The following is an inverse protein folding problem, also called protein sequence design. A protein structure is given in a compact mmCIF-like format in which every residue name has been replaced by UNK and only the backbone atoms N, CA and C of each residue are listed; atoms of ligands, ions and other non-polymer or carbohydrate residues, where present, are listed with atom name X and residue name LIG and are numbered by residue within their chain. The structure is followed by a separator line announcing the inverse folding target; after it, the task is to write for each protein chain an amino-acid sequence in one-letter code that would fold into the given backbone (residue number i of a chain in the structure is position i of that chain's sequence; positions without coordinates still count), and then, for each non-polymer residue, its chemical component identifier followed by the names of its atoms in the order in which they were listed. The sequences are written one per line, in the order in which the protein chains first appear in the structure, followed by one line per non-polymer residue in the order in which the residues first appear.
data_IF_601054930666
#
_entry.id   IF_601054930666
#
_cell.length_a   1.000
_cell.length_b   1.000
_cell.length_c   1.000
_cell.angle_alpha   90.00
_cell.angle_beta   90.00
_cell.angle_gamma   90.00
#
_symmetry.space_group_name_H-M   'P 1'
#
loop_
_entity.id
_entity.type
_entity.pdbx_description
1 polymer ?
#
# COMPACT_ATOMS: atom_id res chain seq x y z
N UNK A 1 -6.70 -18.20 -6.34
CA UNK A 1 -7.18 -18.07 -5.02
C UNK A 1 -6.35 -16.86 -4.88
N UNK A 2 -6.79 -15.59 -4.73
CA UNK A 2 -5.43 -14.38 -4.53
C UNK A 2 -4.80 -14.01 -3.27
N UNK A 3 -4.90 -14.57 -2.50
CA UNK A 3 -4.60 -14.98 -1.19
C UNK A 3 -2.79 -15.89 -1.03
N UNK A 4 -2.63 -16.13 -2.09
CA UNK A 4 -1.12 -16.64 -2.91
C UNK A 4 -0.58 -15.62 -3.42
N UNK A 5 -1.41 -14.76 -4.16
CA UNK A 5 -0.77 -13.54 -4.76
C UNK A 5 -0.61 -12.73 -3.72
N UNK A 6 -1.33 -12.31 -2.49
CA UNK A 6 -0.86 -11.40 -1.66
C UNK A 6 0.84 -11.94 -0.87
N UNK A 7 0.79 -13.27 -0.63
CA UNK A 7 1.72 -12.97 0.45
C UNK A 7 2.99 -13.06 -0.69
N UNK A 8 3.20 -13.56 -1.98
CA UNK A 8 4.00 -13.20 -2.93
C UNK A 8 4.57 -11.84 -3.07
N UNK A 9 3.37 -10.62 -3.50
CA UNK A 9 3.77 -9.62 -3.61
C UNK A 9 4.43 -8.78 -2.32
N UNK A 10 3.46 -9.21 -1.40
CA UNK A 10 3.80 -8.47 0.36
C UNK A 10 5.61 -8.74 0.27
N UNK A 11 5.54 -10.24 0.22
CA UNK A 11 7.10 -10.95 0.37
C UNK A 11 7.91 -9.74 -0.14
N UNK A 12 8.19 -9.80 -1.81
CA UNK A 12 9.38 -8.96 -2.83
C UNK A 12 9.16 -7.60 -2.63
N UNK A 13 8.03 -6.74 -1.65
CA UNK A 13 7.83 -5.39 -1.35
C UNK A 13 8.73 -5.32 -0.05
N UNK A 14 9.35 -5.86 0.75
CA UNK A 14 9.88 -5.59 2.20
C UNK A 14 11.25 -5.05 1.78
N UNK A 15 12.35 -5.31 1.25
CA UNK A 15 13.47 -4.82 1.20
C UNK A 15 13.56 -3.17 0.60
N UNK A 16 12.11 -3.32 -0.34
CA UNK A 16 12.15 -1.85 -1.09
C UNK A 16 11.12 -1.09 -0.24
N UNK A 17 10.13 -1.55 0.44
CA UNK A 17 9.96 -0.30 1.81
C UNK A 17 11.04 0.12 2.73
N UNK A 18 11.65 -0.82 3.43
CA UNK A 18 13.06 -0.69 3.98
C UNK A 18 13.27 0.65 3.76
N UNK A 19 14.14 0.29 2.28
CA UNK A 19 15.23 1.27 1.67
C UNK A 19 14.56 2.36 1.30
N UNK A 20 13.45 2.44 0.63
CA UNK A 20 12.81 3.39 -0.28
C UNK A 20 11.72 4.00 0.38
N UNK A 21 11.03 4.01 1.42
CA UNK A 21 9.99 4.14 2.57
C UNK A 21 8.72 4.12 1.44
N UNK A 22 8.40 3.43 0.29
CA UNK A 22 7.81 2.83 -0.44
C UNK A 22 7.81 1.96 -1.53
N UNK A 23 6.83 1.40 -1.46
CA UNK A 23 6.90 0.18 -2.39
C UNK A 23 5.16 0.42 -3.78
N UNK A 24 5.39 -0.30 -4.69
CA UNK A 24 4.23 -0.18 -5.73
C UNK A 24 4.65 -0.89 -6.55
N UNK A 25 3.63 -2.14 -6.84
CA UNK A 25 3.91 -3.72 -7.56
C UNK A 25 2.89 -4.21 -7.63
N UNK A 26 2.58 -5.34 -9.11
CA UNK A 26 1.65 -5.97 -10.05
C UNK A 26 1.84 -7.20 -9.53
N UNK A 27 1.11 -7.86 -9.34
CA UNK A 27 1.33 -9.48 -10.15
C UNK A 27 0.17 -10.40 -9.76
N UNK A 28 0.34 -11.58 -10.77
CA UNK A 28 -0.72 -12.11 -10.91
C UNK A 28 -1.29 -11.96 -12.02
N UNK A 29 -2.46 -12.91 -12.74
CA UNK A 29 -3.35 -12.74 -13.94
C UNK A 29 -4.85 -12.85 -13.69
N UNK A 30 -5.29 -12.41 -14.43
CA UNK A 30 -6.86 -12.44 -14.59
C UNK A 30 -7.35 -12.00 -13.15
N UNK A 31 -8.56 -12.61 -12.43
CA UNK A 31 -9.25 -12.47 -11.52
C UNK A 31 -8.28 -12.65 -10.33
N UNK A 32 -6.76 -13.47 -10.28
CA UNK A 32 -5.72 -13.33 -8.98
C UNK A 32 -4.78 -12.20 -9.34
N UNK A 33 -5.33 -11.41 -10.09
CA UNK A 33 -3.99 -10.13 -10.41
C UNK A 33 -4.42 -9.06 -9.73
N UNK A 34 -2.88 -8.67 -8.11
CA UNK A 34 -3.39 -7.87 -7.69
C UNK A 34 -2.08 -6.60 -7.61
N UNK A 35 -3.08 -5.13 -7.22
CA UNK A 35 -1.76 -4.22 -7.45
C UNK A 35 -1.88 -3.42 -5.78
N UNK A 36 -0.23 -3.00 -5.32
CA UNK A 36 -0.23 -2.88 -3.96
C UNK A 36 0.70 -1.42 -3.94
N UNK A 37 -0.12 -0.77 -3.36
CA UNK A 37 1.07 0.39 -2.97
C UNK A 37 1.28 0.63 -1.78
N UNK A 38 2.57 0.49 -1.04
CA UNK A 38 2.70 0.27 0.23
C UNK A 38 3.59 2.12 0.59
N UNK A 39 3.36 2.56 1.59
CA UNK A 39 3.88 3.54 1.90
C UNK A 39 4.42 3.92 3.46
N UNK A 40 5.81 4.50 4.21
CA UNK A 40 6.07 4.75 5.35
C UNK A 40 5.67 6.39 5.78
N UNK A 41 5.64 6.58 6.62
CA UNK A 41 5.95 8.02 7.19
C UNK A 41 7.77 8.46 6.85
N UNK A 42 7.57 9.46 6.44
CA UNK A 42 8.91 9.94 6.23
C UNK A 42 9.97 10.30 7.38
N UNK A 43 9.73 10.39 8.69
CA UNK A 43 10.50 10.45 9.42
C UNK A 43 10.91 8.70 10.35
N UNK A 44 10.31 8.27 9.99
CA UNK A 44 10.60 6.68 10.42
C UNK A 44 12.03 6.00 9.89
N UNK A 45 12.80 5.60 10.92
CA UNK A 45 13.76 4.84 10.10
C UNK A 45 13.55 2.87 9.69
N UNK A 46 14.61 2.98 8.72
CA UNK A 46 14.75 1.50 8.22
C UNK A 46 13.96 0.26 8.51
N UNK A 47 13.89 0.42 9.78
CA UNK A 47 13.63 -0.74 10.69
C UNK A 47 12.52 -0.49 11.33
N UNK A 48 11.98 0.42 11.57
CA UNK A 48 10.76 1.35 12.24
C UNK A 48 9.67 0.80 10.63
N UNK A 49 9.99 1.05 9.66
CA UNK A 49 9.05 1.56 8.53
C UNK A 49 9.08 -0.25 8.27
N UNK A 50 9.63 -1.14 8.24
CA UNK A 50 9.21 -2.80 7.60
C UNK A 50 9.01 -2.99 9.33
N UNK A 51 8.78 -2.87 10.36
CA UNK A 51 7.68 -3.08 11.69
C UNK A 51 5.97 -2.53 11.33
N UNK A 52 5.93 -1.73 11.01
CA UNK A 52 4.93 -0.82 10.72
C UNK A 52 4.45 -1.98 9.27
N UNK A 53 5.24 -2.16 8.25
CA UNK A 53 4.92 -2.60 7.00
C UNK A 53 4.74 -4.19 7.36
N UNK A 54 5.12 -4.96 8.52
CA UNK A 54 4.94 -6.44 8.78
C UNK A 54 3.54 -6.49 9.46
N UNK A 55 3.20 -5.30 10.64
CA UNK A 55 1.74 -5.15 10.93
C UNK A 55 0.72 -4.86 10.39
N UNK A 56 0.77 -4.27 9.30
CA UNK A 56 -0.41 -3.70 8.37
C UNK A 56 -0.60 -4.73 7.80
N UNK A 57 0.76 -5.41 6.79
CA UNK A 57 0.74 -7.19 6.39
C UNK A 57 -0.46 -8.18 7.12
N UNK A 58 0.10 -8.16 8.39
CA UNK A 58 -0.68 -9.03 9.34
C UNK A 58 -2.49 -8.82 9.63
N UNK A 59 -2.39 -7.15 9.48
CA UNK A 59 -3.90 -6.71 9.45
C UNK A 59 -4.74 -6.88 8.39
N UNK A 60 -4.14 -6.61 7.04
CA UNK A 60 -4.55 -6.95 6.02
C UNK A 60 -5.32 -8.45 5.99
N UNK A 61 -4.26 -8.96 5.92
CA UNK A 61 -4.65 -10.43 6.22
C UNK A 61 -5.98 -10.73 6.71
N UNK A 62 -6.40 -10.15 7.58
CA UNK A 62 -7.25 -10.74 8.35
C UNK A 62 -8.91 -10.04 7.54
N UNK A 63 -8.95 -9.17 6.84
CA UNK A 63 -9.59 -8.89 5.72
C UNK A 63 -10.10 -9.50 4.43
N UNK A 64 -9.39 -10.95 4.55
CA UNK A 64 -9.70 -12.16 3.30
C UNK A 64 -11.11 -12.39 4.23
N UNK A 65 -12.61 -12.63 2.84
CA UNK A 65 -11.80 -13.04 1.61
C UNK A 65 -12.47 -11.66 0.57
N UNK A 66 -12.67 -10.35 1.48
CA UNK A 66 -12.58 -9.52 0.39
C UNK A 66 -10.97 -9.40 -0.70
N UNK A 67 -11.37 -8.90 -1.77
CA UNK A 67 -10.28 -9.01 -2.75
C UNK A 67 -9.25 -7.43 -3.00
N UNK A 68 -9.85 -6.42 -1.87
CA UNK A 68 -9.17 -5.09 -1.97
C UNK A 68 -9.29 -4.26 -0.55
N UNK A 69 -8.65 -3.72 -0.12
CA UNK A 69 -9.06 -2.56 0.94
C UNK A 69 -7.36 -1.71 0.86
N UNK A 70 -7.39 -0.76 2.18
CA UNK A 70 -6.84 0.10 2.60
C UNK A 70 -6.69 -0.05 3.92
N UNK A 71 -5.49 0.11 4.42
CA UNK A 71 -4.82 0.26 5.66
C UNK A 71 -4.59 1.34 5.92
N UNK A 72 -4.62 2.30 6.93
CA UNK A 72 -3.52 3.39 7.56
C UNK A 72 -3.66 2.87 8.96
N UNK A 73 -2.32 2.79 9.50
CA UNK A 73 -2.03 2.28 10.53
C UNK A 73 -0.92 3.87 10.82
N UNK A 74 -0.75 4.24 12.49
CA UNK A 74 0.36 5.39 12.99
C UNK A 74 1.71 4.77 11.82
N UNK A 75 2.09 5.32 10.78
CA UNK A 75 3.01 5.53 10.14
C UNK A 75 3.64 4.99 9.33
N UNK A 76 1.99 3.83 8.68
CA UNK A 76 2.19 3.03 7.64
C UNK A 76 1.10 3.04 6.79
N UNK A 77 0.97 3.25 5.40
CA UNK A 77 -0.45 2.88 4.64
C UNK A 77 -0.25 1.85 3.98
N UNK A 78 -1.04 1.14 3.18
CA UNK A 78 -1.18 -0.36 2.16
C UNK A 78 -2.49 0.28 1.38
N UNK A 79 -2.19 0.30 0.17
CA UNK A 79 -3.64 -0.23 -0.87
C UNK A 79 -3.30 -1.25 -1.44
N UNK A 80 -4.38 -2.39 -1.46
CA UNK A 80 -4.38 -3.77 -2.20
C UNK A 80 -5.70 -3.40 -3.01
N UNK A 81 -5.62 -3.95 -4.36
CA UNK A 81 -7.16 -3.84 -5.14
C UNK A 81 -6.92 -5.19 -6.17
N UNK A 82 -7.47 -5.16 -6.70
CA UNK A 82 -7.37 -6.00 -8.25
C UNK A 82 -7.67 -5.22 -9.56
N UNK A 83 -7.46 -3.91 -9.11
CA UNK A 83 -7.72 -3.10 -10.75
C UNK A 83 -6.30 -2.15 -10.26
N UNK A 84 -6.08 -1.75 -11.68
CA UNK A 84 -5.09 -0.43 -11.29
C UNK A 84 -5.34 1.02 -11.10
N UNK A 85 -4.81 1.10 -9.75
CA UNK A 85 -5.69 2.47 -9.07
C UNK A 85 -4.71 3.95 -9.33
N UNK A 86 -2.93 3.41 -9.78
CA UNK A 86 -2.05 4.54 -9.81
C UNK A 86 -2.45 5.90 -10.58
N UNK A 87 -3.50 5.62 -11.51
CA UNK A 87 -4.03 7.15 -11.84
C UNK A 87 -5.03 7.72 -11.18
N UNK A 88 -5.56 7.36 -10.55
CA UNK A 88 -7.19 7.72 -9.96
C UNK A 88 -6.76 9.04 -8.91
N UNK A 89 -7.52 9.56 -9.43
CA UNK A 89 -7.80 11.34 -8.51
C UNK A 89 -8.72 11.14 -7.28
N UNK A 90 -8.32 11.53 -6.15
CA UNK A 90 -9.29 12.12 -5.24
C UNK A 90 -10.03 13.29 -5.35
N UNK A 91 -11.39 13.03 -5.89
CA UNK A 91 -12.63 13.82 -6.18
C UNK A 91 -12.60 14.42 -4.91
N UNK A 92 -13.42 15.89 -4.77
CA UNK A 92 -13.09 16.60 -3.84
C UNK A 92 -14.70 16.10 -3.14
N UNK A 93 -15.13 15.11 -2.71
CA UNK A 93 -15.88 14.64 -1.88
C UNK A 93 -15.67 13.28 -1.21
N UNK A 94 -14.13 12.92 -1.67
CA UNK A 94 -13.38 11.69 -1.20
C UNK A 94 -12.30 12.41 0.16
N UNK A 95 -12.14 13.74 0.17
CA UNK A 95 -11.86 14.52 1.35
C UNK A 95 -12.26 14.86 2.55
N UNK A 96 -13.48 13.96 2.47
CA UNK A 96 -14.08 14.59 3.39
C UNK A 96 -14.42 13.09 4.63
N UNK A 97 -13.97 11.76 4.33
CA UNK A 97 -13.47 10.98 5.35
C UNK A 97 -11.83 10.71 6.14
N UNK A 98 -11.55 12.02 6.52
CA UNK A 98 -10.45 11.75 7.75
C UNK A 98 -9.20 11.30 6.68
N UNK A 99 -8.63 11.98 5.85
CA UNK A 99 -7.22 11.38 5.36
C UNK A 99 -6.35 12.53 5.87
N UNK A 100 -5.63 12.57 6.57
CA UNK A 100 -4.21 12.53 6.90
C UNK A 100 -3.32 12.31 6.05
N UNK A 101 -3.52 12.53 4.63
CA UNK A 101 -2.45 12.15 3.45
C UNK A 101 -2.00 13.45 2.89
N UNK A 102 -0.89 13.86 3.16
CA UNK A 102 -0.02 14.95 2.43
C UNK A 102 0.77 13.85 1.06
N UNK A 103 -0.23 14.08 0.43
CA UNK A 103 0.15 13.27 -0.72
C UNK A 103 1.33 14.75 -1.37
N UNK A 104 2.82 14.70 -0.68
CA UNK A 104 3.69 15.26 -1.37
C UNK A 104 4.46 14.61 -2.08
N UNK A 105 3.86 13.87 -3.08
CA UNK A 105 4.44 13.93 -4.53
C UNK A 105 3.82 14.43 -5.60
N UNK A 106 3.77 15.69 -6.04
CA UNK A 106 3.47 16.63 -6.92
C UNK A 106 4.83 17.89 -7.20
N UNK A 107 6.06 17.42 -6.66
CA UNK A 107 7.27 18.63 -7.12
C UNK A 107 8.03 17.85 -8.08
N UNK A 108 8.29 17.27 -8.64
CA UNK A 108 9.03 17.24 -10.07
C UNK A 108 8.68 17.44 -11.59
N UNK A 109 8.76 19.08 -11.46
CA UNK A 109 7.90 19.55 -13.07
C UNK A 109 8.23 20.81 -12.77
N UNK A 110 9.42 21.42 -12.86
CA UNK A 110 10.10 22.99 -13.63
C UNK A 110 10.67 23.66 -12.30
#
# INVERSE_FOLDING_TARGET
MYVDTYWKIMASMEEDIKRNKFSFEEVGEGPNRLHVFAQCMADLSGDECEECFNRVKTLFASCFPSIGGRVYADGCFIRVENYSFYEETVGPDALKENVSFEIRLITRGI
#
